data_IF_921816633806
#
_entry.id   IF_921816633806
#
_cell.length_a   1.000
_cell.length_b   1.000
_cell.length_c   1.000
_cell.angle_alpha   90.00
_cell.angle_beta   90.00
_cell.angle_gamma   90.00
#
_symmetry.space_group_name_H-M   'P 1'
#
loop_
_entity.id
_entity.type
_entity.pdbx_description
1 polymer ?
#
# COMPACT_ATOMS: atom_id res chain seq x y z
N UNK A 1 26.53 -59.03 28.86
CA UNK A 1 25.02 -59.05 28.16
C UNK A 1 24.94 -58.20 27.60
N UNK A 2 24.77 -56.83 27.24
CA UNK A 2 25.30 -57.07 25.74
C UNK A 2 24.09 -55.46 24.87
N UNK A 3 25.63 -54.60 24.77
CA UNK A 3 24.87 -53.66 24.07
C UNK A 3 23.78 -53.57 23.11
N UNK A 4 23.22 -52.82 22.73
CA UNK A 4 22.37 -52.34 21.19
C UNK A 4 21.84 -51.19 21.38
N UNK A 5 22.64 -50.29 20.52
CA UNK A 5 22.71 -48.83 20.08
C UNK A 5 21.51 -48.94 19.28
N UNK A 6 20.61 -48.21 19.15
CA UNK A 6 19.83 -47.60 17.77
C UNK A 6 19.76 -46.00 17.10
N UNK A 7 21.10 -45.90 16.34
CA UNK A 7 21.62 -45.29 15.10
C UNK A 7 20.79 -45.38 14.35
N UNK A 8 19.56 -45.02 13.79
CA UNK A 8 19.56 -45.21 11.98
C UNK A 8 18.44 -44.30 11.72
N UNK A 9 17.63 -43.39 12.17
CA UNK A 9 17.02 -42.81 11.80
C UNK A 9 16.65 -41.45 10.63
N UNK A 10 17.99 -40.88 10.91
CA UNK A 10 18.25 -39.45 10.30
C UNK A 10 18.70 -39.45 8.97
N UNK A 11 19.25 -40.75 8.24
CA UNK A 11 19.94 -40.61 7.19
C UNK A 11 18.56 -40.58 5.97
N UNK A 12 17.33 -41.26 5.92
CA UNK A 12 16.67 -41.17 4.53
C UNK A 12 16.15 -40.06 4.15
N UNK A 13 15.94 -39.04 5.08
CA UNK A 13 14.93 -37.51 4.70
C UNK A 13 15.39 -36.57 3.89
N UNK A 14 16.89 -36.27 4.07
CA UNK A 14 17.62 -35.50 3.09
C UNK A 14 17.70 -35.37 1.00
N UNK A 15 17.86 -36.89 1.00
CA UNK A 15 17.62 -37.53 -0.37
C UNK A 15 16.69 -37.29 -1.16
N UNK A 16 15.00 -36.88 -0.96
CA UNK A 16 14.17 -37.07 -1.35
C UNK A 16 14.15 -35.45 -1.83
N UNK A 17 14.58 -34.14 -1.25
CA UNK A 17 14.66 -33.24 -1.27
C UNK A 17 15.44 -32.82 -2.78
N UNK A 18 16.39 -33.09 -2.74
CA UNK A 18 17.71 -32.90 -4.20
C UNK A 18 17.04 -33.29 -5.39
N UNK A 19 15.94 -34.78 -5.43
CA UNK A 19 16.04 -34.77 -6.48
C UNK A 19 14.71 -33.86 -6.86
N UNK A 20 13.79 -33.41 -6.35
CA UNK A 20 12.54 -32.78 -6.51
C UNK A 20 12.89 -31.51 -7.26
N UNK A 21 14.32 -30.73 -6.10
CA UNK A 21 15.04 -29.41 -6.54
C UNK A 21 15.52 -29.59 -8.32
N UNK A 22 16.07 -30.90 -8.66
CA UNK A 22 16.93 -30.82 -10.35
C UNK A 22 15.52 -30.75 -10.69
N UNK A 23 14.64 -31.42 -10.94
CA UNK A 23 13.45 -31.59 -11.89
C UNK A 23 12.73 -30.51 -12.48
N UNK A 24 12.70 -28.80 -10.99
CA UNK A 24 12.02 -27.63 -11.50
C UNK A 24 12.98 -27.09 -12.37
N UNK A 25 14.52 -27.22 -12.00
CA UNK A 25 15.31 -26.27 -12.41
C UNK A 25 15.12 -26.79 -14.23
N UNK A 26 15.31 -28.04 -14.09
CA UNK A 26 14.85 -28.28 -15.85
C UNK A 26 13.78 -28.00 -16.71
N UNK A 27 12.71 -27.71 -16.01
CA UNK A 27 11.39 -26.89 -16.51
C UNK A 27 11.53 -25.77 -17.13
N UNK A 28 12.33 -25.09 -15.88
CA UNK A 28 12.09 -23.69 -15.86
C UNK A 28 13.00 -23.09 -16.85
N UNK A 29 14.67 -23.86 -17.04
CA UNK A 29 15.37 -23.48 -18.13
C UNK A 29 14.48 -23.86 -19.70
N UNK A 30 13.67 -25.14 -19.96
CA UNK A 30 12.94 -24.80 -21.06
C UNK A 30 11.95 -23.61 -21.81
N UNK A 31 11.69 -23.15 -20.68
CA UNK A 31 10.61 -22.04 -21.07
C UNK A 31 10.94 -20.93 -21.32
N UNK A 32 11.64 -20.40 -21.34
CA UNK A 32 13.00 -19.20 -21.67
C UNK A 32 13.56 -18.67 -22.33
N UNK A 33 13.28 -19.84 -23.94
CA UNK A 33 13.89 -19.80 -25.15
C UNK A 33 12.92 -19.52 -26.09
N UNK A 34 12.04 -19.02 -26.12
CA UNK A 34 11.07 -18.68 -27.08
C UNK A 34 10.41 -17.43 -27.12
N UNK A 35 11.01 -16.30 -27.58
CA UNK A 35 10.01 -15.32 -28.57
C UNK A 35 10.79 -14.10 -28.62
N UNK A 36 12.17 -14.05 -28.97
CA UNK A 36 12.72 -12.89 -29.62
C UNK A 36 13.16 -13.22 -31.26
N UNK A 37 12.65 -12.56 -32.11
CA UNK A 37 12.87 -12.58 -33.20
C UNK A 37 11.34 -12.05 -33.61
N UNK A 38 11.02 -10.77 -34.30
CA UNK A 38 11.64 -9.71 -35.48
C UNK A 38 10.60 -9.86 -36.68
N UNK A 39 10.05 -8.39 -36.61
CA UNK A 39 9.48 -8.01 -37.98
C UNK A 39 8.87 -6.52 -37.86
N UNK A 40 9.98 -5.81 -38.58
CA UNK A 40 9.98 -4.57 -39.14
C UNK A 40 9.30 -3.58 -40.32
N UNK A 41 8.93 -2.80 -40.52
CA UNK A 41 8.68 -1.90 -41.54
C UNK A 41 6.84 -2.26 -42.31
N UNK A 42 6.64 -0.44 -42.40
CA UNK A 42 5.05 0.02 -42.70
C UNK A 42 5.19 0.99 -42.92
N UNK A 43 6.16 1.92 -43.52
CA UNK A 43 5.45 3.40 -43.89
C UNK A 43 4.26 3.63 -44.54
N UNK A 44 3.76 5.11 -44.45
CA UNK A 44 3.67 6.19 -45.60
C UNK A 44 2.79 7.08 -44.85
N UNK A 45 3.11 8.29 -45.30
CA UNK A 45 1.82 9.49 -45.89
C UNK A 45 0.97 10.06 -45.50
N UNK A 46 1.38 11.39 -45.04
CA UNK A 46 0.80 12.59 -45.66
C UNK A 46 -0.61 12.93 -45.00
N UNK A 47 -0.63 13.84 -44.43
CA UNK A 47 -1.34 14.75 -43.95
C UNK A 47 -1.36 16.37 -43.42
N UNK A 48 -1.18 17.12 -43.73
CA UNK A 48 -0.50 18.35 -43.36
C UNK A 48 -1.12 18.74 -41.86
N UNK A 49 -0.52 20.21 -41.04
CA UNK A 49 -1.36 20.35 -39.96
C UNK A 49 -1.67 22.34 -40.97
N UNK A 50 -2.65 22.27 -40.99
CA UNK A 50 -2.92 23.81 -40.80
C UNK A 50 -3.37 24.24 -39.31
N UNK A 51 -2.77 25.25 -38.38
CA UNK A 51 -3.74 25.75 -37.72
C UNK A 51 -4.79 26.53 -37.25
N UNK A 52 -5.60 26.23 -36.84
CA UNK A 52 -6.75 27.81 -36.93
C UNK A 52 -5.86 28.74 -35.57
N UNK A 53 -5.21 29.82 -35.76
CA UNK A 53 -5.31 30.81 -35.29
C UNK A 53 -6.48 31.84 -34.60
N UNK A 54 -6.31 31.60 -33.00
CA UNK A 54 -7.03 32.68 -32.01
C UNK A 54 -8.55 32.17 -31.96
N UNK A 55 -8.87 31.82 -30.62
CA UNK A 55 -9.40 32.30 -29.63
C UNK A 55 -8.51 32.51 -28.49
N UNK A 56 -8.64 33.87 -28.29
CA UNK A 56 -7.82 34.38 -26.90
C UNK A 56 -9.07 33.99 -26.19
N UNK A 57 -8.54 33.34 -24.78
CA UNK A 57 -9.23 33.41 -23.53
C UNK A 57 -8.22 32.55 -22.21
N UNK A 58 -8.18 34.22 -21.79
CA UNK A 58 -7.14 34.33 -20.32
C UNK A 58 -6.53 33.28 -20.05
N UNK A 59 -5.12 33.31 -20.27
CA UNK A 59 -3.91 32.80 -19.32
C UNK A 59 -4.51 33.74 -18.34
N UNK A 60 -5.20 33.10 -16.94
CA UNK A 60 -4.96 33.35 -15.95
C UNK A 60 -3.90 33.05 -15.48
N UNK A 61 -2.58 33.42 -15.06
CA UNK A 61 -1.38 33.36 -14.44
C UNK A 61 -2.13 33.09 -13.10
N UNK A 62 -1.91 31.61 -12.46
CA UNK A 62 -1.57 31.56 -11.23
C UNK A 62 -0.83 32.48 -10.66
N UNK A 63 -1.08 33.85 -10.02
CA UNK A 63 -0.52 34.66 -9.19
C UNK A 63 -1.44 34.21 -7.77
N UNK A 64 -1.08 33.19 -6.92
CA UNK A 64 -1.27 32.71 -6.25
C UNK A 64 -0.31 32.59 -5.61
N UNK A 65 0.30 33.19 -4.88
CA UNK A 65 1.36 33.18 -3.70
C UNK A 65 0.76 32.35 -2.74
N UNK A 66 0.72 30.71 -2.47
CA UNK A 66 0.27 30.09 -1.73
C UNK A 66 1.15 30.31 -0.03
N UNK A 67 0.44 31.45 0.14
CA UNK A 67 1.01 32.16 1.83
C UNK A 67 0.14 30.98 2.37
N UNK A 68 1.41 30.76 3.79
CA UNK A 68 0.70 29.69 4.89
C UNK A 68 -0.54 29.95 5.36
N UNK A 69 -2.06 28.66 5.09
CA UNK A 69 -3.35 29.81 5.79
C UNK A 69 -2.86 29.17 6.95
N UNK A 70 -1.98 30.69 7.86
CA UNK A 70 -2.11 31.39 9.23
C UNK A 70 -3.20 31.38 9.76
N UNK A 71 -3.64 30.35 10.46
CA UNK A 71 -4.81 30.62 11.74
C UNK A 71 -4.97 31.54 12.63
N UNK A 72 -5.85 32.68 12.11
CA UNK A 72 -5.65 33.76 12.89
C UNK A 72 -5.18 33.57 14.05
N UNK A 73 -4.77 34.82 14.31
CA UNK A 73 -4.40 34.45 15.77
C UNK A 73 -5.40 35.34 16.86
N UNK A 74 -5.56 34.47 17.96
CA UNK A 74 -6.86 34.56 19.05
C UNK A 74 -6.47 35.81 19.67
N UNK A 75 -6.66 36.71 19.22
CA UNK A 75 -7.04 38.06 20.08
C UNK A 75 -7.87 37.88 21.28
N UNK A 76 -7.10 37.31 22.28
CA UNK A 76 -7.52 36.99 23.58
C UNK A 76 -8.42 38.16 24.70
N UNK A 77 -9.66 37.78 24.82
CA UNK A 77 -10.86 38.46 25.79
C UNK A 77 -10.68 39.92 25.84
N UNK A 78 -9.25 40.84 25.61
CA UNK A 78 -9.34 42.13 26.09
C UNK A 78 -9.15 42.95 25.05
N UNK A 79 -9.37 42.40 24.03
CA UNK A 79 -9.57 43.84 22.70
C UNK A 79 -10.88 43.51 22.36
N UNK A 80 -11.71 44.94 22.77
CA UNK A 80 -12.83 44.71 22.58
C UNK A 80 -13.30 45.03 21.04
N UNK A 81 -13.82 44.06 20.45
CA UNK A 81 -13.99 44.57 18.90
C UNK A 81 -14.66 42.77 18.22
N UNK A 82 -15.64 42.38 18.08
CA UNK A 82 -16.16 41.70 17.14
C UNK A 82 -15.59 39.92 17.18
N UNK A 83 -16.74 38.86 16.89
CA UNK A 83 -16.52 37.78 16.66
C UNK A 83 -16.11 37.26 15.35
N UNK A 84 -14.70 37.46 14.69
CA UNK A 84 -14.40 37.51 13.57
C UNK A 84 -13.06 38.00 13.10
N UNK A 85 -11.96 37.23 12.57
CA UNK A 85 -10.89 38.06 11.84
C UNK A 85 -11.36 39.33 10.70
N UNK A 86 -10.92 40.13 10.58
CA UNK A 86 -11.43 41.13 10.22
C UNK A 86 -10.43 41.44 8.92
N UNK A 87 -9.42 40.62 8.71
CA UNK A 87 -8.49 40.30 7.67
C UNK A 87 -9.62 39.62 6.58
N UNK A 88 -9.76 40.67 5.01
CA UNK A 88 -10.31 39.93 4.03
C UNK A 88 -10.00 38.79 4.12
N UNK A 89 -8.73 37.67 4.05
CA UNK A 89 -7.97 36.62 4.01
C UNK A 89 -8.28 35.71 5.09
N UNK A 90 -8.75 35.87 6.02
CA UNK A 90 -8.61 35.13 7.19
C UNK A 90 -9.95 34.54 7.49
N UNK A 91 -10.21 33.19 7.24
CA UNK A 91 -11.13 31.94 7.48
C UNK A 91 -11.04 31.70 9.33
N UNK A 92 -12.03 32.19 9.89
CA UNK A 92 -12.25 31.76 11.05
C UNK A 92 -12.07 30.27 11.41
N UNK A 93 -10.71 29.99 12.38
CA UNK A 93 -10.69 28.70 12.91
C UNK A 93 -11.74 27.92 13.46
N UNK A 94 -12.14 26.68 12.60
CA UNK A 94 -12.89 25.74 13.52
C UNK A 94 -12.84 24.16 13.87
N UNK A 95 -12.38 24.64 15.12
CA UNK A 95 -11.92 23.34 15.48
C UNK A 95 -12.47 21.81 14.81
N UNK A 96 -13.86 22.20 15.31
CA UNK A 96 -14.65 20.76 15.34
C UNK A 96 -14.86 20.58 13.74
N UNK A 97 -14.80 21.30 13.27
CA UNK A 97 -15.18 21.00 11.56
C UNK A 97 -13.56 20.64 11.08
N UNK A 98 -12.39 21.01 11.54
CA UNK A 98 -10.86 20.46 11.43
C UNK A 98 -10.94 19.01 11.88
N UNK A 99 -11.43 18.81 13.09
CA UNK A 99 -11.22 17.19 13.74
C UNK A 99 -12.06 16.58 12.87
N UNK A 100 -13.59 16.63 12.70
CA UNK A 100 -14.45 15.96 11.51
C UNK A 100 -14.25 16.16 10.50
N UNK A 101 -12.94 16.72 9.53
CA UNK A 101 -12.84 16.82 8.05
C UNK A 101 -11.40 15.70 8.37
N UNK A 102 -10.49 15.65 9.59
CA UNK A 102 -9.77 14.17 9.98
C UNK A 102 -10.32 12.83 10.67
N UNK A 103 -11.45 12.74 11.19
CA UNK A 103 -11.62 11.75 11.12
C UNK A 103 -12.61 11.02 10.00
N UNK A 104 -13.28 12.20 9.24
CA UNK A 104 -13.79 11.63 7.77
C UNK A 104 -12.69 11.34 7.01
N UNK A 105 -11.31 11.97 6.98
CA UNK A 105 -10.19 11.60 6.24
C UNK A 105 -9.74 9.76 6.02
N UNK A 106 -10.14 9.34 7.49
CA UNK A 106 -9.56 8.09 7.76
C UNK A 106 -10.85 7.05 7.76
N UNK A 107 -11.87 7.32 7.74
CA UNK A 107 -13.14 6.56 7.20
C UNK A 107 -13.22 5.98 5.80
N UNK A 108 -13.02 4.56 5.89
CA UNK A 108 -13.39 3.72 4.43
C UNK A 108 -15.03 3.59 4.06
N UNK A 109 -14.45 3.82 2.79
CA UNK A 109 -15.36 3.38 1.66
C UNK A 109 -16.39 2.30 2.12
N UNK A 110 -17.21 1.76 3.16
CA UNK A 110 -17.65 0.82 3.39
C UNK A 110 -17.24 -0.12 3.88
N UNK A 111 -18.12 -1.02 4.30
CA UNK A 111 -17.88 -2.91 5.33
C UNK A 111 -17.36 -3.73 4.39
N UNK A 112 -16.69 -5.04 4.97
CA UNK A 112 -16.63 -6.43 4.38
C UNK A 112 -17.75 -6.10 3.74
N UNK A 113 -18.76 -6.53 4.10
CA UNK A 113 -20.10 -6.25 3.46
C UNK A 113 -20.36 -6.18 2.11
N UNK A 114 -19.97 -5.02 2.10
CA UNK A 114 -19.94 -4.40 0.89
C UNK A 114 -18.84 -4.94 -0.34
N UNK A 115 -17.61 -5.31 -0.01
CA UNK A 115 -16.54 -5.61 -0.89
C UNK A 115 -16.26 -7.26 -0.72
N UNK A 116 -17.55 -7.91 -1.37
CA UNK A 116 -17.06 -9.72 -1.04
C UNK A 116 -15.81 -10.03 -1.77
N UNK A 117 -15.59 -9.49 -2.54
CA UNK A 117 -14.22 -9.76 -3.00
C UNK A 117 -12.90 -9.73 -2.31
N UNK A 118 -13.40 -8.36 -1.88
CA UNK A 118 -11.76 -8.19 -1.09
C UNK A 118 -12.04 -9.26 -0.09
N UNK A 119 -13.29 -9.40 0.74
CA UNK A 119 -13.59 -10.56 2.08
C UNK A 119 -12.90 -11.34 1.87
N UNK A 120 -13.36 -11.86 0.62
CA UNK A 120 -12.55 -13.17 0.27
C UNK A 120 -11.56 -13.53 -0.30
N UNK A 121 -10.54 -12.91 -0.23
CA UNK A 121 -9.09 -13.02 -0.22
C UNK A 121 -8.63 -12.90 1.28
N UNK A 122 -9.58 -12.56 2.08
CA UNK A 122 -8.85 -12.72 3.24
C UNK A 122 -8.29 -14.00 4.08
N UNK A 123 -8.45 -15.04 3.86
CA UNK A 123 -7.86 -16.48 4.52
C UNK A 123 -6.55 -16.62 3.63
N UNK A 124 -6.68 -16.57 2.47
CA UNK A 124 -5.43 -16.53 1.77
C UNK A 124 -4.10 -15.89 2.28
N UNK A 125 -5.00 -14.84 2.26
CA UNK A 125 -3.57 -13.40 3.00
C UNK A 125 -3.06 -14.10 4.19
N UNK A 126 -3.85 -14.39 4.77
CA UNK A 126 -3.66 -14.92 6.33
C UNK A 126 -2.81 -16.12 6.58
N UNK A 127 -2.98 -16.91 5.48
CA UNK A 127 -2.19 -18.14 5.32
C UNK A 127 -0.71 -17.91 5.06
N UNK A 128 -0.70 -16.57 3.87
CA UNK A 128 0.25 -16.20 3.48
C UNK A 128 1.87 -15.42 4.53
N UNK A 129 0.47 -15.00 5.17
CA UNK A 129 1.51 -14.23 5.84
C UNK A 129 1.82 -14.94 7.57
N UNK A 130 1.06 -15.54 7.72
CA UNK A 130 1.42 -16.62 8.96
C UNK A 130 2.55 -17.17 9.55
N UNK A 131 3.46 -17.00 8.36
CA UNK A 131 5.14 -17.85 8.67
C UNK A 131 5.60 -16.93 9.42
N UNK A 132 5.61 -15.36 8.83
CA UNK A 132 5.79 -13.87 8.86
C UNK A 132 5.62 -13.99 10.47
N UNK A 133 4.53 -14.12 10.90
CA UNK A 133 3.81 -13.39 12.36
C UNK A 133 4.62 -14.51 13.47
N UNK A 134 4.68 -16.02 12.76
CA UNK A 134 5.51 -16.77 13.49
C UNK A 134 6.57 -16.69 14.30
N UNK A 135 7.88 -15.84 14.08
CA UNK A 135 8.96 -15.37 14.05
C UNK A 135 8.86 -14.67 15.17
N UNK A 136 10.05 -14.60 16.16
CA UNK A 136 10.56 -14.08 17.28
C UNK A 136 10.92 -12.72 17.05
N UNK A 137 12.00 -12.57 15.53
CA UNK A 137 12.11 -11.61 14.98
C UNK A 137 11.51 -10.52 13.92
N UNK A 138 12.17 -9.23 14.23
CA UNK A 138 10.64 -8.23 13.12
C UNK A 138 10.38 -9.00 11.70
N UNK A 139 9.98 -8.50 11.54
CA UNK A 139 9.52 -8.31 9.75
C UNK A 139 9.68 -7.75 9.14
N UNK A 140 10.46 -7.98 8.05
CA UNK A 140 10.81 -7.31 6.49
C UNK A 140 9.56 -7.10 5.97
N UNK A 141 9.71 -5.43 5.67
CA UNK A 141 8.82 -5.09 4.74
C UNK A 141 8.25 -5.89 3.59
N UNK A 142 9.81 -6.33 2.90
CA UNK A 142 9.96 -6.77 1.86
C UNK A 142 9.93 -8.39 1.82
N UNK A 143 9.43 -8.79 2.82
CA UNK A 143 9.43 -10.23 3.03
C UNK A 143 7.66 -10.35 2.70
N UNK A 144 6.87 -8.87 3.47
CA UNK A 144 5.36 -9.41 3.40
C UNK A 144 5.39 -8.78 1.96
N UNK A 145 5.87 -8.06 1.42
CA UNK A 145 5.55 -7.58 -0.25
C UNK A 145 5.79 -8.80 -1.41
N UNK A 146 6.81 -9.76 -1.00
CA UNK A 146 7.21 -11.16 -1.39
C UNK A 146 6.05 -12.03 -1.56
N UNK A 147 5.45 -12.50 -0.04
CA UNK A 147 4.51 -13.30 -0.22
C UNK A 147 3.05 -13.10 -0.69
N UNK A 148 2.85 -11.51 -0.67
CA UNK A 148 1.66 -10.97 -1.47
C UNK A 148 1.45 -11.23 -2.58
N UNK A 149 2.98 -10.94 -3.11
CA UNK A 149 2.81 -11.07 -5.13
C UNK A 149 3.18 -12.70 -5.09
N UNK A 150 3.17 -13.33 -4.24
CA UNK A 150 3.07 -14.73 -4.51
C UNK A 150 1.63 -15.35 -4.39
N UNK A 151 0.99 -14.72 -4.34
CA UNK A 151 -0.56 -14.76 -4.12
C UNK A 151 -1.19 -13.80 -5.68
N UNK A 152 -0.13 -12.90 -6.44
CA UNK A 152 -0.40 -12.53 -7.22
C UNK A 152 -1.28 -10.97 -7.43
N UNK A 153 -0.92 -10.74 -6.38
CA UNK A 153 -1.25 -9.30 -6.10
C UNK A 153 -0.29 -8.32 -6.04
N UNK A 154 -0.75 -7.21 -6.90
CA UNK A 154 0.82 -6.15 -7.58
C UNK A 154 0.59 -5.09 -6.71
N UNK A 155 1.40 -3.60 -6.70
CA UNK A 155 0.74 -2.57 -6.02
C UNK A 155 0.81 -2.41 -4.52
N UNK A 156 1.41 -3.33 -3.80
CA UNK A 156 1.54 -4.06 -2.29
C UNK A 156 1.83 -2.32 -1.83
N UNK A 157 0.80 -1.91 -1.00
CA UNK A 157 1.48 -0.49 -0.10
C UNK A 157 1.77 -1.15 1.51
N UNK A 158 2.99 -0.64 2.06
CA UNK A 158 3.48 -1.20 3.16
C UNK A 158 4.04 -0.06 3.82
N UNK A 159 3.78 -0.03 5.59
CA UNK A 159 4.47 1.21 6.23
C UNK A 159 4.93 0.25 7.37
N UNK A 160 6.42 0.59 7.49
CA UNK A 160 7.67 -0.47 7.90
C UNK A 160 7.72 0.66 9.29
N UNK A 161 7.59 2.32 9.12
CA UNK A 161 8.29 3.20 9.71
C UNK A 161 7.13 3.97 10.68
N UNK A 162 7.53 4.69 11.15
CA UNK A 162 6.57 5.82 12.09
C UNK A 162 6.77 6.92 11.78
N UNK A 163 6.88 7.83 11.75
CA UNK A 163 6.42 9.35 11.66
C UNK A 163 7.97 10.02 11.79
N UNK A 164 8.36 9.71 12.80
CA UNK A 164 9.60 9.67 13.46
C UNK A 164 10.88 9.14 12.12
N UNK A 165 10.07 8.36 11.35
CA UNK A 165 10.98 7.35 10.65
C UNK A 165 12.17 6.24 10.77
N UNK A 166 11.57 5.39 12.39
CA UNK A 166 12.43 4.65 12.77
C UNK A 166 11.54 3.07 12.78
N UNK A 167 11.95 1.96 12.42
CA UNK A 167 11.35 0.76 12.29
C UNK A 167 10.27 0.62 13.04
N UNK A 168 9.53 0.39 12.82
CA UNK A 168 8.32 -0.39 13.91
C UNK A 168 8.09 -1.93 13.70
N UNK A 169 7.72 -2.50 14.95
CA UNK A 169 7.71 -4.24 15.12
C UNK A 169 6.74 -4.52 13.86
N UNK A 170 5.93 -4.22 14.11
CA UNK A 170 4.40 -4.32 13.18
C UNK A 170 4.80 -3.93 11.88
N UNK A 171 4.44 -4.04 10.68
CA UNK A 171 4.62 -3.95 9.29
C UNK A 171 3.15 -3.82 9.02
N UNK A 172 2.99 -2.85 8.68
CA UNK A 172 0.96 -2.77 7.75
C UNK A 172 0.69 -2.70 6.38
N UNK A 173 0.26 -3.50 6.12
CA UNK A 173 0.30 -3.57 4.83
C UNK A 173 -1.05 -3.18 4.23
N UNK A 174 -1.44 -2.94 2.58
CA UNK A 174 -2.25 -2.93 2.29
C UNK A 174 -2.68 -2.77 0.63
N UNK A 175 -3.59 -3.28 -0.21
CA UNK A 175 -3.33 -3.76 -1.34
C UNK A 175 -5.11 -3.86 -2.07
N UNK A 176 -5.42 -3.28 -3.46
CA UNK A 176 -6.49 -3.69 -4.09
C UNK A 176 -7.02 -5.09 -4.08
N UNK A 177 -8.01 -5.61 -3.96
CA UNK A 177 -8.58 -7.39 -4.07
C UNK A 177 -9.99 -6.88 -4.71
N UNK A 178 -10.26 -6.88 -5.79
CA UNK A 178 -11.43 -7.30 -6.90
C UNK A 178 -12.53 -5.72 -6.65
N UNK A 179 -13.02 -5.74 -5.54
CA UNK A 179 -13.92 -4.11 -5.54
C UNK A 179 -13.50 -3.83 -3.84
N UNK A 180 -12.53 -4.18 -3.53
CA UNK A 180 -12.11 -3.21 -2.37
C UNK A 180 -10.77 -3.33 -1.65
N UNK A 181 -10.33 -3.20 -0.71
CA UNK A 181 -9.16 -3.60 -0.35
C UNK A 181 -9.06 -4.20 0.93
N UNK A 182 -7.63 -4.91 0.77
CA UNK A 182 -7.62 -6.08 2.07
C UNK A 182 -6.12 -5.13 2.70
N UNK A 183 -5.96 -5.16 3.76
CA UNK A 183 -5.31 -4.41 5.09
C UNK A 183 -5.31 -5.54 6.11
N UNK A 184 -4.30 -4.44 6.61
CA UNK A 184 -3.93 -5.15 8.24
C UNK A 184 -2.49 -4.46 8.39
N UNK A 185 -1.76 -5.71 9.22
CA UNK A 185 -0.92 -5.59 10.04
C UNK A 185 0.26 -7.07 10.87
N UNK A 186 1.42 -6.85 10.18
CA UNK A 186 1.96 -8.60 10.56
C UNK A 186 3.22 -7.97 11.20
N UNK A 187 3.60 -8.77 12.56
CA UNK A 187 4.30 -8.17 13.24
C UNK A 187 5.01 -9.69 13.71
N UNK A 188 6.13 -9.83 15.02
CA UNK A 188 6.24 -11.02 15.21
C UNK A 188 5.63 -11.36 16.93
N UNK A 189 5.58 -12.71 17.33
CA UNK A 189 4.82 -13.46 18.29
C UNK A 189 3.40 -13.86 18.29
N UNK A 190 3.15 -14.19 16.82
CA UNK A 190 1.98 -14.48 16.25
C UNK A 190 0.92 -12.96 15.92
N UNK A 191 1.72 -11.95 15.96
CA UNK A 191 0.67 -10.65 15.21
C UNK A 191 0.38 -10.61 13.87
N UNK A 192 -0.81 -10.85 13.93
CA UNK A 192 -1.27 -10.73 12.33
C UNK A 192 -2.80 -10.34 12.38
N UNK A 193 -3.14 -9.18 11.62
CA UNK A 193 -4.42 -8.98 11.88
C UNK A 193 -4.49 -8.41 10.28
N UNK A 194 -5.66 -9.22 9.46
CA UNK A 194 -5.86 -8.86 7.86
C UNK A 194 -7.24 -8.99 8.37
N UNK A 195 -8.02 -7.81 7.26
CA UNK A 195 -9.12 -7.14 7.22
C UNK A 195 -9.55 -6.85 5.83
N UNK A 196 -11.02 -6.52 5.74
CA UNK A 196 -11.17 -5.98 4.04
C UNK A 196 -12.08 -4.91 4.19
N UNK A 197 -12.19 -4.37 3.04
CA UNK A 197 -13.54 -3.39 3.09
C UNK A 197 -12.95 -2.41 1.98
N UNK A 198 -13.58 -0.94 2.14
CA UNK A 198 -13.65 0.11 0.78
C UNK A 198 -12.03 0.26 1.53
N UNK A 199 -11.60 1.46 0.19
CA UNK A 199 -10.71 2.23 -0.09
C UNK A 199 -10.72 3.43 1.18
N UNK A 200 -9.39 3.99 1.34
CA UNK A 200 -9.85 5.64 2.45
C UNK A 200 -10.24 6.74 1.65
N UNK A 201 -10.08 7.98 2.02
CA UNK A 201 -10.70 9.17 1.39
C UNK A 201 -9.66 9.41 0.51
N UNK A 202 -8.57 8.83 0.29
CA UNK A 202 -6.91 9.15 -0.63
C UNK A 202 -7.22 8.21 -1.63
N UNK A 203 -7.90 7.40 -1.69
CA UNK A 203 -8.34 6.06 -2.79
C UNK A 203 -6.72 5.40 -2.54
N UNK A 204 -5.95 5.06 -1.74
CA UNK A 204 -5.42 3.92 -0.87
C UNK A 204 -6.25 2.90 -0.38
N UNK A 205 -5.06 1.82 0.13
CA UNK A 205 -5.67 1.06 0.92
C UNK A 205 -4.87 0.87 2.17
N UNK A 206 -4.16 1.52 2.75
CA UNK A 206 -3.12 2.03 3.51
C UNK A 206 -3.25 3.29 3.97
N UNK A 207 -3.51 3.91 5.36
CA UNK A 207 -3.25 5.63 5.84
C UNK A 207 -1.73 5.77 5.65
N UNK A 208 -1.54 6.83 5.18
CA UNK A 208 -0.49 7.31 5.06
C UNK A 208 0.34 7.59 6.40
N UNK A 209 1.52 7.27 6.53
CA UNK A 209 2.60 8.03 8.00
C UNK A 209 1.88 9.29 8.16
N UNK A 210 1.36 9.58 9.45
CA UNK A 210 0.97 11.09 9.56
C UNK A 210 2.02 11.52 10.40
N UNK A 211 2.49 12.96 9.11
CA UNK A 211 3.68 13.51 9.84
C UNK A 211 3.94 14.85 10.67
#
# INVERSE_FOLDING_TARGET
>A
MSHQSSEGGRAARTVSWVLAGVVLLAVLAGFGFLVVVGSSLGDALGADPDPPSAAEDGAATPSGTVEPTGACPDLGDGAGGAPGGTDPGCVPYDPDALMGSNEAYRQRAGGPEDHPRALAAVPAVEEALAPLARTSDAVAADDVVAALADLGYADVQVVDRNASGDLVDTVGFGFVAGDGCVYGGVGPDGRLDVQAGGGIADGGCLEMPSH
#
